data_IF_205730681699
#
_entry.id   IF_205730681699
#
_cell.length_a   1.000
_cell.length_b   1.000
_cell.length_c   1.000
_cell.angle_alpha   90.00
_cell.angle_beta   90.00
_cell.angle_gamma   90.00
#
_symmetry.space_group_name_H-M   'P 1'
#
loop_
_entity.id
_entity.type
_entity.pdbx_description
1 polymer ?
#
# COMPACT_ATOMS: atom_id res chain seq x y z
N UNK A 1 4.01 21.93 -48.91
CA UNK A 1 4.91 21.39 -48.19
C UNK A 1 5.34 22.11 -46.64
N UNK A 2 5.72 23.01 -47.42
CA UNK A 2 6.54 24.06 -46.06
C UNK A 2 5.85 24.41 -45.17
N UNK A 3 4.81 24.79 -45.08
CA UNK A 3 3.67 24.57 -44.08
C UNK A 3 3.50 23.75 -43.44
N UNK A 4 3.38 22.73 -43.48
CA UNK A 4 3.39 21.17 -42.88
C UNK A 4 4.85 21.08 -42.13
N UNK A 5 5.60 21.03 -42.70
CA UNK A 5 7.39 21.24 -41.41
C UNK A 5 7.32 22.23 -41.00
N UNK A 6 6.15 23.48 -41.04
CA UNK A 6 6.70 25.03 -40.27
C UNK A 6 6.40 24.14 -38.58
N UNK A 7 4.94 23.58 -39.18
CA UNK A 7 3.95 23.35 -37.92
C UNK A 7 4.54 22.08 -37.05
N UNK A 8 5.23 21.10 -38.00
CA UNK A 8 5.77 19.96 -37.32
C UNK A 8 6.95 20.10 -36.05
N UNK A 9 7.61 21.08 -36.60
CA UNK A 9 8.72 21.78 -36.01
C UNK A 9 8.63 22.75 -35.37
N UNK A 10 7.46 23.75 -34.45
CA UNK A 10 6.99 24.10 -33.62
C UNK A 10 6.54 22.96 -32.43
N UNK A 11 5.78 22.08 -32.94
CA UNK A 11 4.83 20.97 -31.89
C UNK A 11 6.11 20.23 -31.11
N UNK A 12 7.38 20.15 -32.26
CA UNK A 12 8.36 19.27 -31.91
C UNK A 12 9.48 20.11 -30.50
N UNK A 13 9.48 21.64 -31.05
CA UNK A 13 10.07 22.40 -29.71
C UNK A 13 8.93 22.37 -28.57
N UNK A 14 7.45 22.63 -28.58
CA UNK A 14 6.74 22.57 -27.81
C UNK A 14 6.89 21.28 -26.72
N UNK A 15 6.90 20.05 -27.29
CA UNK A 15 7.25 18.93 -26.81
C UNK A 15 8.62 19.03 -26.03
N UNK A 16 9.77 19.38 -26.83
CA UNK A 16 11.07 19.44 -26.12
C UNK A 16 10.85 20.56 -25.04
N UNK A 17 10.19 21.76 -25.03
CA UNK A 17 10.31 22.83 -23.80
C UNK A 17 9.58 21.88 -22.90
N UNK A 18 8.12 21.77 -22.79
CA UNK A 18 7.54 20.53 -21.67
C UNK A 18 8.31 20.00 -21.54
N UNK A 19 9.54 18.61 -21.87
CA UNK A 19 9.80 17.86 -21.63
C UNK A 19 11.11 18.59 -20.86
N UNK A 20 11.52 19.53 -21.19
CA UNK A 20 12.80 20.05 -20.20
C UNK A 20 12.31 20.85 -19.29
N UNK A 21 10.59 21.64 -19.10
CA UNK A 21 10.37 22.24 -18.08
C UNK A 21 9.81 20.80 -17.23
N UNK A 22 9.89 19.90 -17.31
CA UNK A 22 9.23 18.46 -16.29
C UNK A 22 10.82 18.41 -15.38
N UNK A 23 11.97 18.26 -16.04
CA UNK A 23 12.92 17.75 -15.90
C UNK A 23 13.57 19.13 -14.73
N UNK A 24 13.57 20.40 -15.08
CA UNK A 24 13.81 21.41 -14.31
C UNK A 24 13.07 21.09 -12.71
N UNK A 25 11.30 20.90 -13.12
CA UNK A 25 10.31 20.46 -12.05
C UNK A 25 10.91 19.53 -11.17
N UNK A 26 11.57 18.51 -11.34
CA UNK A 26 12.07 17.52 -11.07
C UNK A 26 13.57 17.87 -9.95
N UNK A 27 14.32 18.95 -10.42
CA UNK A 27 15.14 19.18 -9.38
C UNK A 27 14.76 19.40 -8.25
N UNK A 28 14.33 20.80 -8.34
CA UNK A 28 13.80 21.22 -7.00
C UNK A 28 12.37 20.21 -6.36
N UNK A 29 11.52 19.27 -6.84
CA UNK A 29 11.07 18.62 -6.21
C UNK A 29 12.07 17.33 -5.24
N UNK A 30 13.13 16.80 -5.66
CA UNK A 30 14.05 15.86 -5.72
C UNK A 30 14.78 16.58 -4.24
N UNK A 31 15.35 18.05 -4.47
CA UNK A 31 15.60 18.55 -3.78
C UNK A 31 14.58 18.38 -2.36
N UNK A 32 13.67 18.93 -2.28
CA UNK A 32 12.43 19.22 -1.35
C UNK A 32 12.34 17.87 -0.96
N UNK A 33 12.64 16.72 -1.31
CA UNK A 33 12.04 15.44 -0.46
C UNK A 33 13.68 15.20 0.40
N UNK A 34 14.91 15.46 0.11
CA UNK A 34 15.94 15.29 0.26
C UNK A 34 15.91 16.17 2.38
N UNK A 35 14.96 17.07 2.04
CA UNK A 35 15.19 18.34 3.27
C UNK A 35 14.77 17.74 4.33
N UNK A 36 14.82 17.45 5.50
CA UNK A 36 14.47 17.54 6.92
C UNK A 36 12.86 17.94 6.74
N UNK A 37 12.43 19.53 6.50
CA UNK A 37 11.10 19.91 6.45
C UNK A 37 10.01 19.26 5.54
N UNK A 38 9.99 18.71 4.81
CA UNK A 38 9.77 18.79 3.80
C UNK A 38 8.26 18.11 3.90
N UNK A 39 8.45 16.74 5.14
CA UNK A 39 6.77 16.42 5.43
C UNK A 39 5.94 17.84 5.85
N UNK A 40 6.70 18.66 5.85
CA UNK A 40 5.35 19.46 6.25
C UNK A 40 5.13 20.46 5.04
N UNK A 41 5.80 20.37 4.25
CA UNK A 41 5.54 21.08 3.12
C UNK A 41 4.53 19.98 1.78
N UNK A 42 4.89 18.69 2.14
CA UNK A 42 3.94 17.78 1.76
C UNK A 42 2.46 17.71 2.69
N UNK A 43 2.24 17.79 3.58
CA UNK A 43 1.21 18.13 4.21
C UNK A 43 0.18 19.43 3.51
N UNK A 44 0.59 20.03 3.26
CA UNK A 44 0.39 21.11 2.77
C UNK A 44 -0.13 21.37 1.09
N UNK A 45 1.02 20.73 0.58
CA UNK A 45 0.75 20.11 -1.25
C UNK A 45 0.12 18.98 -1.46
N UNK A 46 -0.20 17.86 -0.52
CA UNK A 46 -0.73 16.84 -0.99
C UNK A 46 -0.30 16.00 -1.56
N UNK A 47 1.09 15.46 -1.80
CA UNK A 47 2.03 14.30 -2.34
C UNK A 47 1.74 13.49 -1.47
N UNK A 48 0.39 12.68 -1.94
CA UNK A 48 0.43 11.48 -0.83
C UNK A 48 1.18 10.87 -1.29
N UNK A 49 1.86 10.07 -2.21
CA UNK A 49 2.46 9.04 -2.92
C UNK A 49 4.00 9.38 -2.14
N UNK A 50 4.59 11.05 -1.87
CA UNK A 50 5.73 10.98 -1.78
C UNK A 50 6.10 10.85 -0.12
N UNK A 51 4.69 11.08 0.15
CA UNK A 51 4.60 10.87 1.65
C UNK A 51 5.09 9.63 2.37
N UNK A 52 4.11 8.71 1.95
CA UNK A 52 4.39 7.91 1.91
C UNK A 52 6.15 6.29 1.58
N UNK A 53 6.60 7.38 1.01
CA UNK A 53 8.12 7.44 0.63
C UNK A 53 8.82 7.34 1.85
N UNK A 54 8.35 8.63 2.73
CA UNK A 54 9.87 9.04 3.69
C UNK A 54 9.03 9.20 5.06
N UNK A 55 8.84 8.52 5.84
CA UNK A 55 8.43 8.91 7.32
C UNK A 55 9.14 9.98 7.58
N UNK A 56 8.41 10.86 8.26
CA UNK A 56 8.90 12.21 7.87
C UNK A 56 10.03 12.75 8.63
N UNK A 57 11.05 11.50 9.51
CA UNK A 57 12.29 12.47 10.08
C UNK A 57 13.02 11.12 9.78
N UNK A 58 13.88 10.76 8.62
CA UNK A 58 15.30 10.40 8.97
C UNK A 58 15.97 11.03 10.02
N UNK A 59 15.38 10.74 10.96
CA UNK A 59 16.93 11.29 12.01
C UNK A 59 18.14 10.96 11.80
N UNK A 60 19.08 11.37 11.52
CA UNK A 60 20.69 11.62 10.84
C UNK A 60 21.00 11.36 12.32
N UNK A 61 20.63 11.27 13.53
CA UNK A 61 21.14 10.53 14.76
C UNK A 61 20.56 8.96 15.37
N UNK A 62 19.62 8.76 14.32
CA UNK A 62 19.14 7.48 14.59
C UNK A 62 19.99 6.17 14.33
N UNK A 63 20.12 5.07 14.96
CA UNK A 63 21.00 4.23 15.01
C UNK A 63 20.50 3.01 14.30
N UNK A 64 19.19 3.01 14.25
CA UNK A 64 17.85 2.05 14.09
C UNK A 64 17.08 2.54 12.83
N UNK A 65 17.20 1.24 12.30
CA UNK A 65 16.17 1.54 10.63
C UNK A 65 14.89 1.12 10.57
N UNK A 66 14.16 1.30 10.20
CA UNK A 66 13.31 0.18 10.23
C UNK A 66 12.32 0.22 8.28
N UNK A 67 12.46 -0.51 7.73
CA UNK A 67 11.57 -0.60 6.29
C UNK A 67 10.27 -1.53 6.68
N UNK A 68 9.11 -0.53 5.83
CA UNK A 68 7.65 -1.11 5.94
C UNK A 68 7.23 -1.23 4.63
N UNK A 69 7.08 -2.65 4.23
CA UNK A 69 6.74 -3.15 2.68
C UNK A 69 5.43 -3.68 2.69
N UNK A 70 4.53 -3.17 2.18
CA UNK A 70 2.84 -3.51 1.75
C UNK A 70 2.28 -3.10 1.15
N UNK A 71 0.94 -2.99 0.59
CA UNK A 71 -0.10 -1.96 0.30
C UNK A 71 -0.67 -1.12 0.89
N UNK A 72 -2.16 -0.88 1.16
CA UNK A 72 -2.51 -0.05 1.04
C UNK A 72 -2.51 0.62 2.64
N UNK A 73 -2.28 -1.04 3.53
CA UNK A 73 -1.99 -1.13 4.99
C UNK A 73 -0.80 -0.72 5.46
N UNK A 74 0.03 -1.09 4.99
CA UNK A 74 1.52 -0.09 5.03
C UNK A 74 1.80 1.47 4.54
N UNK A 75 0.81 1.87 3.67
CA UNK A 75 1.01 3.00 2.93
C UNK A 75 0.58 3.47 4.25
N UNK A 76 -1.03 3.16 5.13
CA UNK A 76 -1.37 3.85 5.93
C UNK A 76 -3.26 4.41 5.78
N UNK A 77 -3.30 3.65 4.09
CA UNK A 77 -5.07 4.17 3.87
C UNK A 77 -5.81 4.29 4.71
N UNK A 78 -6.81 4.64 4.45
CA UNK A 78 -7.95 4.94 5.65
C UNK A 78 -8.80 6.28 6.02
N UNK A 79 -9.73 6.39 6.71
CA UNK A 79 -9.91 8.10 7.00
C UNK A 79 -9.31 9.21 7.07
N UNK A 80 -8.32 9.16 7.95
CA UNK A 80 -7.19 9.76 8.35
C UNK A 80 -5.97 10.50 7.05
N UNK A 81 -5.82 9.18 6.10
CA UNK A 81 -5.21 8.87 4.78
C UNK A 81 -6.26 10.11 3.89
N UNK A 82 -7.14 9.88 3.92
CA UNK A 82 -8.34 10.84 3.25
C UNK A 82 -8.72 12.14 3.31
N UNK A 83 -8.44 12.24 4.75
CA UNK A 83 -8.60 13.74 5.32
C UNK A 83 -7.42 14.61 5.14
N UNK A 84 -5.67 14.37 4.38
CA UNK A 84 -4.52 14.80 4.36
C UNK A 84 -3.96 14.33 5.61
N UNK A 85 -4.19 13.89 7.08
CA UNK A 85 -3.61 13.66 7.91
C UNK A 85 -2.95 12.17 7.82
N UNK A 86 -1.93 12.00 7.70
CA UNK A 86 -0.58 10.93 7.04
C UNK A 86 0.26 10.10 8.30
N UNK A 87 0.04 10.98 9.39
CA UNK A 87 1.19 10.93 10.80
C UNK A 87 0.51 9.70 11.45
N UNK A 88 0.00 8.52 11.48
CA UNK A 88 -0.82 8.29 12.14
C UNK A 88 -0.50 6.29 11.36
N UNK A 89 0.02 6.59 10.53
CA UNK A 89 0.55 5.17 10.18
C UNK A 89 1.56 4.68 11.02
N UNK A 90 1.82 3.41 10.37
CA UNK A 90 2.41 2.28 11.76
C UNK A 90 4.64 3.13 11.14
N UNK A 91 4.95 3.24 10.06
CA UNK A 91 6.33 3.31 9.78
C UNK A 91 6.42 4.67 10.37
N UNK A 92 5.18 6.22 10.71
CA UNK A 92 5.48 7.50 11.06
C UNK A 92 5.44 7.24 12.68
N UNK A 93 4.14 6.54 13.11
CA UNK A 93 4.31 6.28 14.74
C UNK A 93 5.87 5.96 15.52
N UNK A 94 6.50 4.85 14.22
CA UNK A 94 7.93 4.47 14.50
C UNK A 94 8.76 5.62 14.95
N UNK A 95 8.40 6.07 13.25
CA UNK A 95 8.93 7.38 13.43
C UNK A 95 9.46 8.71 14.66
N UNK A 96 7.55 8.39 15.46
CA UNK A 96 7.75 9.54 16.71
C UNK A 96 8.40 9.12 17.70
N UNK A 97 9.05 7.89 17.38
CA UNK A 97 9.62 7.57 18.83
C UNK A 97 10.97 7.47 18.87
N UNK A 98 11.18 7.99 17.82
CA UNK A 98 13.22 7.92 17.38
C UNK A 98 13.61 6.86 16.45
N UNK A 99 12.93 6.05 15.47
CA UNK A 99 13.31 5.12 14.88
C UNK A 99 13.41 5.58 13.41
N UNK A 100 14.52 5.70 12.69
CA UNK A 100 14.35 5.88 11.29
C UNK A 100 13.23 5.10 10.46
N UNK A 101 12.37 5.51 9.82
CA UNK A 101 11.29 4.11 9.51
C UNK A 101 11.18 4.98 7.95
N UNK A 102 11.24 3.90 7.18
CA UNK A 102 11.01 3.67 5.38
C UNK A 102 9.65 3.67 5.13
N UNK A 103 8.82 3.88 4.65
CA UNK A 103 7.28 3.27 4.12
C UNK A 103 7.74 2.95 2.33
N UNK A 104 7.62 2.01 2.18
CA UNK A 104 7.30 1.20 0.73
C UNK A 104 5.91 0.81 0.69
N UNK A 105 4.75 1.52 1.26
CA UNK A 105 3.47 0.43 1.05
C UNK A 105 3.11 1.64 -0.18
N UNK A 106 2.56 0.37 -1.12
CA UNK A 106 1.71 1.12 -2.34
C UNK A 106 0.69 0.04 -2.40
N UNK A 107 -0.49 1.40 -1.97
CA UNK A 107 -1.98 1.22 -2.43
C UNK A 107 -2.59 0.44 -2.82
N UNK A 108 -2.95 -0.79 -3.45
CA UNK A 108 -4.01 -2.12 -4.52
C UNK A 108 -2.29 -2.30 -4.71
N UNK A 109 -1.39 -2.46 -3.80
CA UNK A 109 -0.19 -4.01 -4.79
C UNK A 109 -0.73 -4.91 -4.33
N UNK A 110 0.10 -6.23 -5.15
CA UNK A 110 0.16 -7.55 -4.63
C UNK A 110 1.48 -7.26 -3.68
N UNK A 111 1.76 -8.00 -2.97
CA UNK A 111 3.12 -9.00 -2.24
C UNK A 111 4.31 -8.62 -3.29
N UNK A 112 4.24 -9.14 -4.10
CA UNK A 112 5.17 -8.95 -5.35
C UNK A 112 5.28 -7.37 -5.53
N UNK A 113 4.52 -6.69 -6.41
CA UNK A 113 4.64 -5.82 -6.75
C UNK A 113 5.13 -4.51 -5.47
N UNK A 114 4.29 -4.56 -4.14
CA UNK A 114 5.11 -4.29 -3.23
C UNK A 114 6.63 -4.34 -2.98
N UNK A 115 6.70 -5.29 -3.02
CA UNK A 115 8.42 -6.07 -2.78
C UNK A 115 9.34 -5.41 -4.18
N UNK A 116 8.70 -5.53 -5.24
CA UNK A 116 9.69 -4.80 -6.44
C UNK A 116 9.33 -3.48 -6.35
N UNK A 117 8.65 -2.58 -5.71
CA UNK A 117 7.85 -1.05 -5.27
C UNK A 117 9.35 -0.91 -4.60
N UNK A 118 9.25 -1.28 -3.48
CA UNK A 118 10.55 -1.06 -2.48
C UNK A 118 11.49 -1.27 -2.87
N UNK A 119 12.24 -2.54 -4.24
CA UNK A 119 13.42 -2.72 -4.28
C UNK A 119 13.97 -1.68 -5.18
N UNK A 120 12.88 -0.99 -6.39
CA UNK A 120 13.07 0.40 -7.27
C UNK A 120 13.53 1.25 -6.10
N UNK A 121 12.54 1.64 -5.43
CA UNK A 121 12.69 2.94 -4.42
C UNK A 121 14.50 2.86 -3.65
N UNK A 122 14.57 1.75 -3.66
CA UNK A 122 16.24 1.47 -2.45
C UNK A 122 17.09 2.05 -4.31
N UNK A 123 17.07 1.49 -5.63
CA UNK A 123 17.55 1.97 -6.52
C UNK A 123 17.69 3.16 -7.32
N UNK A 124 16.54 4.36 -6.36
CA UNK A 124 16.26 5.61 -7.25
C UNK A 124 16.88 6.34 -5.94
N UNK A 125 17.38 5.61 -4.58
CA UNK A 125 18.01 6.60 -3.75
C UNK A 125 19.72 6.26 -4.11
N UNK A 126 20.01 4.89 -4.21
CA UNK A 126 21.50 4.64 -4.75
C UNK A 126 21.56 6.01 -5.84
N UNK A 127 20.93 5.98 -6.57
CA UNK A 127 20.84 6.85 -7.90
C UNK A 127 21.01 8.25 -7.67
N UNK A 128 20.00 8.62 -6.81
CA UNK A 128 19.91 10.46 -6.60
C UNK A 128 21.39 10.86 -5.82
N UNK A 129 21.93 12.18 -6.58
CA UNK A 129 22.68 12.77 -5.50
C UNK A 129 22.34 13.62 -4.89
N UNK A 130 21.00 13.66 -4.39
CA UNK A 130 19.95 14.18 -3.42
C UNK A 130 19.82 13.75 -2.33
N UNK A 131 19.77 12.29 -2.24
CA UNK A 131 19.48 11.48 -1.18
C UNK A 131 20.59 10.37 -0.66
N UNK A 132 20.40 10.88 0.60
CA UNK A 132 21.51 9.73 1.28
C UNK A 132 21.57 8.36 0.72
N UNK A 133 22.28 7.44 1.12
CA UNK A 133 22.39 5.79 0.58
C UNK A 133 20.85 4.91 1.48
N UNK A 134 20.23 4.18 0.66
CA UNK A 134 19.55 3.55 1.21
C UNK A 134 19.72 2.63 2.37
N UNK A 135 19.58 3.23 3.89
CA UNK A 135 19.96 2.13 4.95
C UNK A 135 20.31 1.11 5.22
N UNK A 136 21.46 0.41 5.97
CA UNK A 136 20.63 -1.24 6.01
C UNK A 136 19.97 -1.02 7.12
N UNK A 137 19.05 -1.96 6.99
CA UNK A 137 17.78 -1.91 7.73
C UNK A 137 17.86 -3.54 9.32
N UNK A 138 17.69 -2.48 10.66
CA UNK A 138 17.61 -3.39 11.66
C UNK A 138 16.30 -4.98 11.35
N UNK A 139 15.42 -4.09 10.94
CA UNK A 139 14.14 -4.55 10.82
C UNK A 139 13.17 -4.12 9.62
N UNK A 140 13.28 -5.68 8.86
CA UNK A 140 11.98 -5.17 8.00
C UNK A 140 10.70 -5.92 7.93
N UNK A 141 9.34 -5.07 7.73
CA UNK A 141 8.26 -5.52 7.86
C UNK A 141 7.37 -5.78 6.42
N UNK A 142 6.82 -6.60 6.53
CA UNK A 142 6.28 -7.04 5.16
C UNK A 142 4.41 -7.25 5.96
N UNK A 143 3.73 -6.29 5.13
CA UNK A 143 2.19 -6.73 5.55
C UNK A 143 1.70 -7.23 4.82
N UNK A 144 0.95 -8.28 4.84
CA UNK A 144 -0.06 -8.98 4.75
C UNK A 144 -1.53 -8.61 5.11
N UNK A 145 -2.28 -8.10 3.82
CA UNK A 145 -3.60 -7.64 4.67
C UNK A 145 -4.58 -9.00 4.16
N UNK A 146 -5.69 -9.84 4.69
CA UNK A 146 -6.33 -10.85 4.26
C UNK A 146 -7.42 -10.60 3.24
N UNK A 147 -8.16 -9.21 3.53
CA UNK A 147 -9.12 -8.78 2.43
C UNK A 147 -8.69 -8.39 1.07
N UNK A 148 -7.01 -8.97 0.41
CA UNK A 148 -7.53 -8.28 -0.95
C UNK A 148 -6.32 -8.93 -1.18
N UNK A 149 -4.81 -8.94 -0.59
CA UNK A 149 -3.65 -9.52 -0.86
C UNK A 149 -3.27 -10.79 -1.65
N UNK A 150 -4.43 -11.23 -1.31
CA UNK A 150 -4.45 -12.84 -2.40
C UNK A 150 -5.26 -12.41 -3.47
N UNK A 151 -6.15 -11.99 -3.59
CA UNK A 151 -6.81 -11.22 -4.93
C UNK A 151 -5.80 -10.67 -5.89
N UNK A 152 -4.78 -9.84 -5.59
CA UNK A 152 -4.06 -9.03 -6.00
C UNK A 152 -3.16 -9.66 -6.29
N UNK A 153 -2.62 -10.81 -5.48
CA UNK A 153 -1.30 -11.68 -6.15
C UNK A 153 -1.83 -12.59 -7.27
N UNK A 154 -3.24 -12.97 -7.50
CA UNK A 154 -3.60 -13.39 -9.27
C UNK A 154 -3.94 -12.56 -10.25
N UNK A 155 -4.08 -11.03 -9.90
CA UNK A 155 -4.53 -10.68 -10.72
C UNK A 155 -3.19 -10.06 -11.70
N UNK A 156 -2.13 -10.71 -11.46
CA UNK A 156 -0.64 -10.44 -12.07
C UNK A 156 -0.55 -11.63 -13.13
N UNK A 157 -1.12 -12.91 -12.14
CA UNK A 157 -1.35 -13.94 -13.04
C UNK A 157 -2.30 -14.46 -14.31
N UNK A 158 -3.38 -13.82 -14.42
CA UNK A 158 -4.39 -13.48 -15.53
C UNK A 158 -4.36 -13.27 -16.90
N UNK A 159 -3.12 -12.30 -16.95
CA UNK A 159 -2.52 -11.76 -17.98
C UNK A 159 -1.46 -12.31 -19.11
N UNK A 160 -0.71 -13.20 -18.46
CA UNK A 160 0.54 -13.83 -19.06
C UNK A 160 0.87 -15.52 -18.05
N UNK A 161 1.54 -15.93 -19.13
CA UNK A 161 2.43 -17.37 -18.57
C UNK A 161 3.60 -16.78 -17.46
N UNK A 162 2.86 -17.00 -16.11
CA UNK A 162 3.84 -16.41 -15.47
C UNK A 162 4.97 -16.54 -14.80
N UNK A 163 5.78 -17.74 -15.64
CA UNK A 163 7.25 -17.56 -15.44
C UNK A 163 8.15 -16.74 -16.45
N UNK A 164 7.59 -16.33 -17.34
CA UNK A 164 8.28 -15.73 -18.38
C UNK A 164 8.32 -14.51 -17.82
N UNK A 165 7.13 -13.72 -17.75
CA UNK A 165 6.60 -12.25 -17.69
C UNK A 165 6.92 -11.81 -16.18
N UNK A 166 6.75 -12.76 -14.75
CA UNK A 166 7.52 -12.80 -14.04
C UNK A 166 9.23 -12.71 -13.82
N UNK A 167 9.95 -12.90 -14.15
CA UNK A 167 11.47 -12.86 -13.86
C UNK A 167 11.37 -12.28 -15.24
N UNK A 168 11.26 -11.88 -16.53
CA UNK A 168 11.26 -10.29 -16.80
C UNK A 168 11.46 -9.36 -15.90
N UNK A 169 9.84 -8.94 -15.07
CA UNK A 169 9.83 -7.78 -14.29
C UNK A 169 10.72 -7.80 -12.90
N UNK A 170 10.67 -9.07 -12.74
CA UNK A 170 11.90 -9.10 -10.67
C UNK A 170 12.87 -8.65 -11.74
N UNK A 171 13.19 -8.97 -13.06
CA UNK A 171 15.00 -8.85 -13.78
C UNK A 171 15.19 -7.20 -14.04
N UNK A 172 14.25 -6.87 -14.69
CA UNK A 172 14.66 -5.14 -14.91
C UNK A 172 13.87 -4.61 -13.41
N UNK A 173 13.35 -4.74 -12.31
CA UNK A 173 12.67 -4.04 -11.17
C UNK A 173 14.05 -4.14 -9.95
N UNK A 174 14.98 -5.34 -10.07
CA UNK A 174 16.30 -5.57 -9.42
C UNK A 174 17.26 -4.84 -10.11
N UNK A 175 17.19 -5.26 -11.29
CA UNK A 175 18.54 -3.93 -11.93
C UNK A 175 17.94 -3.01 -13.51
N UNK A 176 17.03 -2.07 -12.72
CA UNK A 176 16.48 -1.03 -13.41
C UNK A 176 17.75 -0.27 -14.72
N UNK A 177 16.94 -0.46 -15.64
CA UNK A 177 17.72 0.64 -16.74
C UNK A 177 17.60 1.80 -16.24
N UNK A 178 19.00 2.54 -16.72
CA UNK A 178 19.04 4.69 -16.47
C UNK A 178 17.84 4.99 -16.86
N UNK A 179 17.21 4.64 -18.41
CA UNK A 179 15.76 4.68 -18.58
C UNK A 179 14.91 4.81 -17.83
N UNK A 180 14.70 3.56 -16.99
CA UNK A 180 13.77 3.07 -16.09
C UNK A 180 13.65 4.17 -14.65
N UNK A 181 15.01 4.37 -14.23
CA UNK A 181 15.04 5.41 -12.83
C UNK A 181 15.16 6.92 -13.67
N UNK A 182 15.30 7.40 -14.33
CA UNK A 182 15.00 8.71 -15.22
C UNK A 182 13.38 8.70 -15.30
N UNK A 183 12.51 7.72 -15.88
CA UNK A 183 11.27 7.68 -16.26
C UNK A 183 10.63 7.61 -14.36
N UNK A 184 11.21 7.24 -14.02
CA UNK A 184 10.66 6.93 -12.47
C UNK A 184 10.41 8.12 -11.55
N UNK A 185 11.59 9.18 -11.98
CA UNK A 185 12.11 10.41 -11.57
C UNK A 185 10.92 11.17 -12.09
N UNK A 186 10.84 10.90 -13.33
CA UNK A 186 10.27 11.62 -13.75
C UNK A 186 8.10 11.27 -13.64
N UNK A 187 8.62 10.27 -13.05
CA UNK A 187 6.79 9.95 -12.87
C UNK A 187 6.33 10.69 -11.88
N UNK A 188 7.27 10.97 -10.97
CA UNK A 188 6.97 12.06 -9.22
C UNK A 188 6.61 13.52 -9.90
N UNK A 189 6.80 14.06 -10.70
CA UNK A 189 6.67 15.08 -11.17
C UNK A 189 5.11 15.42 -12.18
N UNK A 190 5.29 14.24 -12.53
CA UNK A 190 3.91 13.89 -13.63
C UNK A 190 2.38 13.79 -12.69
N UNK A 191 3.19 12.85 -11.50
CA UNK A 191 1.93 12.29 -10.48
C UNK A 191 1.67 13.27 -9.45
N UNK A 192 2.43 14.55 -9.41
CA UNK A 192 2.17 15.49 -8.59
C UNK A 192 1.38 17.00 -9.55
N UNK A 193 1.41 17.03 -10.58
CA UNK A 193 0.35 17.39 -11.72
C UNK A 193 -1.32 16.59 -11.96
N UNK A 194 -0.75 15.31 -11.48
CA UNK A 194 -2.02 14.77 -11.93
C UNK A 194 -2.67 14.84 -10.27
N UNK A 195 -2.33 14.52 -9.34
CA UNK A 195 -2.93 14.68 -7.51
C UNK A 195 -3.09 16.23 -7.58
N UNK A 196 -2.74 17.07 -7.71
CA UNK A 196 -2.97 18.09 -7.61
C UNK A 196 -3.85 19.21 -8.53
N UNK A 197 -3.65 18.74 -9.94
CA UNK A 197 -4.44 19.51 -11.14
C UNK A 197 -5.42 18.18 -11.09
N UNK A 198 -5.34 17.72 -11.76
CA UNK A 198 -6.06 16.77 -12.94
C UNK A 198 -7.33 16.22 -11.72
N UNK A 199 -7.02 15.66 -10.53
CA UNK A 199 -7.85 14.79 -9.65
C UNK A 199 -8.66 16.20 -8.87
N UNK A 200 -8.17 16.66 -8.38
CA UNK A 200 -9.67 18.06 -7.98
C UNK A 200 -10.60 18.78 -8.95
N UNK A 201 -9.65 18.44 -10.28
CA UNK A 201 -10.87 19.16 -11.51
C UNK A 201 -11.63 17.65 -11.77
N UNK A 202 -11.38 17.19 -11.68
CA UNK A 202 -12.08 15.93 -11.88
C UNK A 202 -12.52 15.85 -11.03
N UNK A 203 -13.04 15.98 -9.45
CA UNK A 203 -14.17 15.59 -8.99
C UNK A 203 -15.00 16.71 -8.71
N UNK A 204 -14.39 17.91 -8.89
CA UNK A 204 -15.33 18.90 -9.36
C UNK A 204 -16.41 18.52 -10.14
N UNK A 205 -15.96 18.32 -11.61
CA UNK A 205 -16.18 18.19 -12.71
C UNK A 205 -17.24 16.47 -12.17
N UNK A 206 -17.04 16.06 -11.74
CA UNK A 206 -18.28 14.51 -11.54
C UNK A 206 -18.95 15.13 -10.07
N UNK A 207 -18.91 16.13 -9.61
CA UNK A 207 -19.76 16.41 -8.28
C UNK A 207 -20.69 17.35 -9.37
N UNK A 208 -20.16 18.24 -10.29
CA UNK A 208 -21.21 18.47 -11.13
C UNK A 208 -22.14 17.35 -12.04
N UNK A 209 -21.31 16.39 -12.16
CA UNK A 209 -22.51 15.79 -13.45
C UNK A 209 -23.20 15.32 -12.47
N UNK A 210 -23.02 15.16 -11.47
CA UNK A 210 -23.88 14.45 -9.99
C UNK A 210 -23.85 12.57 -10.30
N UNK A 211 -22.61 12.70 -10.25
CA UNK A 211 -22.19 11.09 -9.99
C UNK A 211 -21.57 10.62 -8.46
N UNK A 212 -23.06 10.97 -7.64
CA UNK A 212 -23.09 10.30 -6.57
C UNK A 212 -23.00 8.97 -6.83
N UNK A 213 -22.15 8.60 -6.13
CA UNK A 213 -21.42 7.12 -5.96
C UNK A 213 -22.57 6.67 -5.07
N UNK A 214 -23.65 5.69 -5.77
CA UNK A 214 -24.61 5.11 -4.65
C UNK A 214 -24.01 4.33 -3.62
N UNK A 215 -23.77 5.07 -2.55
CA UNK A 215 -22.97 4.70 -1.18
C UNK A 215 -23.94 3.53 -0.71
N UNK A 216 -24.59 2.52 -1.22
CA UNK A 216 -25.74 1.65 -0.76
C UNK A 216 -25.14 1.27 0.58
N UNK A 217 -25.57 1.28 1.80
CA UNK A 217 -24.94 0.72 3.03
C UNK A 217 -25.46 -0.60 3.33
N UNK A 218 -24.75 -2.03 3.46
CA UNK A 218 -25.67 -3.27 3.17
C UNK A 218 -25.52 -4.47 4.19
N UNK A 219 -24.59 -3.76 4.93
CA UNK A 219 -23.64 -4.58 6.10
C UNK A 219 -24.13 -4.12 7.42
N UNK A 220 -24.60 -4.86 8.34
CA UNK A 220 -25.05 -4.61 9.37
C UNK A 220 -24.36 -4.86 10.84
N UNK A 221 -22.90 -4.58 11.30
CA UNK A 221 -22.16 -5.09 12.02
C UNK A 221 -22.11 -4.92 13.62
N UNK A 222 -22.02 -5.10 14.65
CA UNK A 222 -22.34 -4.80 15.67
C UNK A 222 -20.89 -4.59 16.88
N UNK A 223 -20.76 -3.65 17.65
CA UNK A 223 -20.00 -2.87 18.59
C UNK A 223 -20.61 -2.27 19.36
N UNK A 224 -20.47 -2.75 20.61
CA UNK A 224 -20.61 -2.44 22.04
C UNK A 224 -22.09 -2.88 22.18
N UNK A 225 -22.65 -3.14 21.43
CA UNK A 225 -24.43 -3.37 21.54
C UNK A 225 -25.30 -2.88 20.81
N UNK A 226 -24.45 -1.54 19.58
CA UNK A 226 -25.06 -0.71 18.87
C UNK A 226 -24.65 -1.39 17.82
N UNK A 227 -25.39 -1.61 16.47
CA UNK A 227 -25.79 -1.59 15.39
C UNK A 227 -24.94 -0.73 14.25
N UNK A 228 -24.09 -0.91 13.44
CA UNK A 228 -23.29 0.39 12.54
C UNK A 228 -23.46 -0.45 11.61
N UNK A 229 -24.12 0.58 10.20
CA UNK A 229 -24.81 0.36 9.25
C UNK A 229 -23.40 0.61 8.10
N UNK A 230 -22.78 -0.71 7.30
CA UNK A 230 -21.44 0.13 6.20
C UNK A 230 -21.62 -0.72 5.31
N UNK A 231 -21.08 -0.20 3.94
CA UNK A 231 -20.76 -0.30 2.72
C UNK A 231 -20.63 -2.02 2.59
N UNK A 232 -20.54 -2.83 1.52
CA UNK A 232 -20.22 -3.67 1.37
C UNK A 232 -18.40 -3.90 2.11
N UNK A 233 -17.81 -4.96 2.87
CA UNK A 233 -16.73 -5.60 3.19
C UNK A 233 -15.79 -6.27 2.49
N UNK A 234 -14.42 -6.04 2.73
CA UNK A 234 -13.38 -7.31 2.19
C UNK A 234 -13.54 -8.25 3.08
N UNK A 235 -13.53 -9.41 3.42
CA UNK A 235 -13.25 -11.05 3.36
C UNK A 235 -11.78 -11.67 3.24
N UNK A 236 -12.13 -12.45 3.90
CA UNK A 236 -11.06 -13.87 3.66
C UNK A 236 -10.61 -14.57 2.57
N UNK A 237 -10.72 -14.22 1.48
CA UNK A 237 -10.61 -14.16 -0.04
C UNK A 237 -11.89 -15.22 -0.42
N UNK A 238 -12.72 -15.04 0.24
CA UNK A 238 -14.08 -16.32 -0.13
C UNK A 238 -14.37 -16.65 -1.10
N UNK A 239 -13.93 -15.71 -2.51
CA UNK A 239 -14.18 -16.14 -3.59
C UNK A 239 -12.99 -16.64 -4.42
N UNK A 240 -11.97 -17.00 -3.79
CA UNK A 240 -10.62 -17.96 -4.56
C UNK A 240 -10.86 -19.44 -4.17
N UNK A 241 -10.84 -20.17 -5.79
CA UNK A 241 -10.85 -21.48 -5.57
C UNK A 241 -9.30 -21.97 -4.78
N UNK A 242 -9.55 -22.84 -4.48
CA UNK A 242 -8.06 -24.38 -3.81
C UNK A 242 -6.81 -23.85 -4.74
N UNK A 243 -7.13 -23.87 -6.28
CA UNK A 243 -6.05 -23.93 -7.02
C UNK A 243 -5.37 -22.32 -7.11
N UNK A 244 -6.42 -21.11 -6.86
CA UNK A 244 -6.27 -19.95 -7.17
C UNK A 244 -5.37 -19.54 -5.49
N UNK A 245 -6.03 -19.98 -4.80
CA UNK A 245 -4.93 -19.91 -3.25
C UNK A 245 -3.90 -20.09 -3.44
N UNK A 246 -3.81 -21.67 -4.18
CA UNK A 246 -2.12 -22.25 -4.06
C UNK A 246 -1.23 -21.75 -4.92
N UNK A 247 -1.70 -20.96 -6.05
CA UNK A 247 -1.07 -19.81 -6.58
C UNK A 247 -0.23 -18.66 -6.28
N UNK A 248 -1.57 -17.96 -5.33
CA UNK A 248 -1.65 -16.72 -4.76
C UNK A 248 -0.21 -17.06 -3.18
N UNK A 249 -0.19 -18.58 -2.43
CA UNK A 249 0.56 -18.64 -1.76
C UNK A 249 2.01 -18.40 -2.43
N UNK A 250 2.21 -18.99 -3.78
CA UNK A 250 3.33 -19.23 -4.25
C UNK A 250 3.94 -17.70 -4.57
N UNK A 251 2.82 -17.09 -4.71
CA UNK A 251 3.53 -15.44 -4.90
C UNK A 251 3.85 -14.95 -3.65
N UNK A 252 2.91 -15.05 -2.80
CA UNK A 252 3.82 -14.80 -1.44
C UNK A 252 4.69 -15.27 -1.11
N UNK A 253 5.00 -16.11 -1.36
CA UNK A 253 6.64 -16.90 -0.68
C UNK A 253 7.66 -16.55 -1.72
N UNK A 254 7.57 -16.15 -3.40
CA UNK A 254 8.09 -15.31 -3.82
C UNK A 254 8.84 -14.41 -3.37
N UNK A 255 7.88 -13.51 -2.94
CA UNK A 255 7.71 -11.98 -2.38
C UNK A 255 8.62 -11.72 -1.33
N UNK A 256 8.92 -13.06 -0.40
CA UNK A 256 9.09 -13.11 0.89
C UNK A 256 11.00 -13.01 0.62
N UNK A 257 11.03 -14.08 -0.01
CA UNK A 257 12.04 -14.48 -0.76
C UNK A 257 12.96 -13.35 -1.33
N UNK A 258 12.14 -12.45 -2.02
CA UNK A 258 12.78 -11.67 -2.98
C UNK A 258 13.05 -10.28 -1.83
N UNK A 259 12.36 -9.82 -1.26
CA UNK A 259 12.34 -9.08 0.09
C UNK A 259 13.98 -9.00 0.94
N UNK A 260 14.07 -10.66 1.41
CA UNK A 260 15.20 -11.16 2.06
C UNK A 260 16.29 -11.07 1.14
N UNK A 261 16.31 -11.13 0.03
CA UNK A 261 17.52 -11.39 -0.92
C UNK A 261 17.90 -10.22 -1.22
N UNK A 262 17.04 -9.01 -1.23
CA UNK A 262 17.31 -7.20 -1.67
C UNK A 262 17.16 -6.75 -0.28
N UNK A 263 16.74 -7.04 0.35
CA UNK A 263 17.31 -5.56 1.67
C UNK A 263 17.98 -6.43 3.13
N UNK A 264 19.04 -6.22 3.13
CA UNK A 264 20.03 -7.14 4.19
C UNK A 264 19.14 -6.62 5.62
N UNK A 265 18.85 -7.68 6.90
CA UNK A 265 17.92 -7.11 8.28
C UNK A 265 18.46 -8.06 8.78
N UNK A 266 18.29 -7.39 10.24
CA UNK A 266 18.86 -8.59 10.69
C UNK A 266 17.51 -9.35 11.93
N UNK A 267 16.16 -9.12 11.55
CA UNK A 267 15.11 -9.66 11.67
C UNK A 267 13.76 -9.08 10.53
N UNK A 268 13.39 -10.27 10.04
CA UNK A 268 12.32 -10.35 8.86
C UNK A 268 11.12 -10.52 9.52
N UNK A 269 9.81 -9.72 9.43
CA UNK A 269 8.63 -9.50 10.11
C UNK A 269 7.82 -9.98 8.78
N UNK A 270 6.57 -10.62 8.85
CA UNK A 270 5.40 -10.49 8.24
C UNK A 270 4.25 -10.70 9.25
N UNK A 271 3.63 -9.09 8.98
CA UNK A 271 2.46 -8.93 9.36
C UNK A 271 0.96 -9.26 9.01
N UNK A 272 0.41 -9.72 9.72
CA UNK A 272 -0.97 -10.44 9.57
C UNK A 272 -1.95 -9.36 9.88
N UNK A 273 -2.56 -8.99 8.51
CA UNK A 273 -3.88 -8.11 9.12
C UNK A 273 -5.09 -8.59 8.66
N UNK A 274 -6.28 -8.99 9.43
CA UNK A 274 -7.44 -9.48 9.35
C UNK A 274 -8.26 -8.81 8.50
N UNK A 275 -9.47 -9.17 7.36
CA UNK A 275 -10.04 -8.32 6.97
C UNK A 275 -11.58 -7.84 7.76
N UNK A 276 -11.98 -6.92 7.36
CA UNK A 276 -13.41 -6.41 8.18
C UNK A 276 -14.50 -7.29 8.69
N UNK A 277 -14.50 -8.35 7.76
CA UNK A 277 -15.64 -9.19 8.11
C UNK A 277 -15.09 -10.56 8.77
N UNK A 278 -14.03 -10.62 9.28
CA UNK A 278 -13.24 -11.22 10.28
C UNK A 278 -12.95 -10.50 11.34
N UNK A 279 -13.10 -9.38 11.50
CA UNK A 279 -12.46 -8.78 12.72
C UNK A 279 -14.32 -8.61 13.54
N UNK A 280 -15.60 -8.01 12.51
CA UNK A 280 -16.39 -7.50 13.50
C UNK A 280 -17.62 -8.41 13.47
N UNK A 281 -18.26 -8.46 14.27
CA UNK A 281 -19.55 -9.26 14.63
C UNK A 281 -20.77 -8.89 13.58
N UNK A 282 -21.57 -9.65 12.78
CA UNK A 282 -22.47 -9.48 12.46
C UNK A 282 -24.11 -9.82 12.97
N UNK A 283 -25.12 -8.52 12.75
CA UNK A 283 -26.57 -8.97 13.21
C UNK A 283 -27.21 -9.99 12.47
N UNK A 284 -26.56 -10.07 11.18
CA UNK A 284 -27.48 -10.95 10.40
C UNK A 284 -26.56 -12.49 10.01
N UNK A 285 -26.83 -13.21 9.61
CA UNK A 285 -26.33 -15.00 8.82
C UNK A 285 -25.41 -14.24 7.73
N UNK A 286 -26.15 -13.70 7.39
CA UNK A 286 -25.20 -13.18 5.72
C UNK A 286 -24.71 -11.58 5.79
N UNK A 287 -23.93 -11.69 4.83
CA UNK A 287 -22.94 -10.35 4.90
C UNK A 287 -22.84 -10.22 3.01
N UNK A 288 -22.94 -9.03 3.00
CA UNK A 288 -22.17 -8.81 1.64
C UNK A 288 -20.83 -8.22 1.46
N UNK A 289 -20.42 -9.11 0.77
CA UNK A 289 -18.64 -8.44 0.28
C UNK A 289 -18.80 -8.29 -1.51
N UNK A 290 -17.55 -7.12 -1.32
CA UNK A 290 -17.20 -6.86 -2.70
C UNK A 290 -16.03 -8.17 -2.72
N UNK A 291 -16.56 -8.68 -4.13
CA UNK A 291 -15.43 -9.41 -5.10
C UNK A 291 -14.92 -8.93 -6.51
N UNK A 292 -13.83 -9.25 -6.37
CA UNK A 292 -13.18 -8.77 -7.71
C UNK A 292 -13.58 -9.01 -8.70
N UNK A 293 -13.64 -10.37 -9.37
CA UNK A 293 -14.65 -10.79 -10.25
C UNK A 293 -15.81 -10.77 -10.88
N UNK A 294 -16.76 -10.94 -9.61
CA UNK A 294 -18.22 -10.93 -9.71
C UNK A 294 -18.90 -9.61 -9.34
N UNK A 295 -18.84 -8.43 -8.48
CA UNK A 295 -19.48 -7.69 -7.99
C UNK A 295 -19.39 -8.07 -6.58
N UNK A 296 -20.85 -7.80 -5.87
CA UNK A 296 -21.38 -8.58 -5.09
C UNK A 296 -21.81 -9.71 -5.06
N UNK A 297 -21.58 -10.01 -3.65
CA UNK A 297 -22.02 -11.72 -3.35
C UNK A 297 -22.25 -11.43 -1.81
N UNK A 298 -23.52 -12.24 -1.44
CA UNK A 298 -23.98 -12.75 -0.18
C UNK A 298 -23.09 -13.86 0.34
N UNK A 299 -22.82 -14.04 1.44
CA UNK A 299 -21.92 -15.10 1.70
C UNK A 299 -22.27 -15.52 3.82
N UNK A 300 -22.76 -16.40 3.95
CA UNK A 300 -23.00 -16.80 5.10
C UNK A 300 -21.26 -15.98 5.93
N UNK A 301 -21.74 -15.98 7.53
CA UNK A 301 -20.29 -15.46 8.31
C UNK A 301 -19.66 -16.34 8.67
N UNK A 302 -20.11 -17.75 8.85
CA UNK A 302 -18.80 -18.89 9.46
C UNK A 302 -18.33 -19.23 8.25
N UNK A 303 -18.20 -18.98 6.78
CA UNK A 303 -17.83 -19.76 5.90
C UNK A 303 -16.18 -18.65 5.96
N UNK A 304 -16.41 -17.23 6.44
CA UNK A 304 -15.38 -16.31 6.57
C UNK A 304 -14.65 -16.64 7.45
N UNK A 305 -14.83 -16.86 8.93
CA UNK A 305 -14.14 -17.75 10.05
C UNK A 305 -13.38 -18.76 9.67
N UNK A 306 -13.69 -19.61 8.75
CA UNK A 306 -13.05 -21.26 8.74
C UNK A 306 -12.22 -20.97 7.24
N UNK A 307 -12.38 -19.67 7.02
CA UNK A 307 -11.41 -19.42 5.69
C UNK A 307 -10.01 -18.82 6.61
N UNK A 308 -10.32 -17.80 7.19
CA UNK A 308 -9.44 -16.71 7.59
C UNK A 308 -8.52 -17.76 8.34
N UNK A 309 -9.10 -18.79 9.69
CA UNK A 309 -8.28 -19.69 10.35
C UNK A 309 -7.36 -20.05 9.06
N UNK A 310 -7.71 -21.31 7.76
CA UNK A 310 -7.13 -21.85 7.18
C UNK A 310 -6.03 -20.74 6.29
N UNK A 311 -6.39 -19.19 6.10
CA UNK A 311 -5.30 -18.31 5.76
C UNK A 311 -4.48 -17.92 6.42
N UNK A 312 -4.96 -17.82 7.65
CA UNK A 312 -3.89 -17.74 9.14
C UNK A 312 -2.65 -18.52 8.87
N UNK A 313 -2.95 -20.05 8.95
CA UNK A 313 -2.35 -21.10 9.14
C UNK A 313 -1.43 -21.34 8.28
N UNK A 314 -1.64 -21.11 6.82
CA UNK A 314 -0.72 -21.26 5.69
C UNK A 314 0.02 -20.70 5.40
N UNK A 315 -0.46 -18.99 5.94
CA UNK A 315 0.61 -17.82 5.80
C UNK A 315 1.66 -17.58 6.81
N UNK A 316 1.31 -18.04 8.01
CA UNK A 316 2.11 -18.55 8.99
C UNK A 316 3.38 -19.87 8.78
N UNK A 317 2.56 -20.36 8.29
CA UNK A 317 4.18 -21.23 8.24
C UNK A 317 4.64 -20.84 6.52
N UNK A 318 4.08 -20.17 5.86
CA UNK A 318 4.89 -19.81 5.15
C UNK A 318 6.15 -18.54 5.13
N UNK A 319 6.08 -17.94 5.79
CA UNK A 319 6.61 -16.66 6.91
C UNK A 319 7.75 -17.22 7.51
N UNK A 320 7.13 -18.61 8.36
CA UNK A 320 8.14 -19.63 9.05
C UNK A 320 9.58 -20.31 7.79
N UNK A 321 8.50 -20.74 6.80
CA UNK A 321 9.79 -21.57 5.89
C UNK A 321 10.67 -20.67 5.33
N UNK A 322 10.13 -19.31 5.04
CA UNK A 322 10.79 -18.00 4.72
C UNK A 322 11.97 -17.47 5.76
N UNK A 323 11.44 -17.37 7.15
CA UNK A 323 12.37 -16.88 8.10
C UNK A 323 11.89 -15.91 8.15
N UNK A 324 10.71 -15.22 7.88
CA UNK A 324 9.95 -14.25 8.43
C UNK A 324 9.57 -14.69 10.40
N UNK A 325 9.16 -13.88 10.64
CA UNK A 325 8.65 -13.54 12.40
C UNK A 325 7.13 -13.49 11.64
N UNK A 326 6.67 -14.05 12.40
CA UNK A 326 4.91 -14.09 11.89
C UNK A 326 4.32 -13.49 12.97
N UNK A 327 3.66 -12.23 12.73
CA UNK A 327 2.95 -11.60 13.70
C UNK A 327 1.33 -11.70 13.20
N UNK A 328 0.50 -11.85 14.03
CA UNK A 328 -1.24 -12.25 13.80
C UNK A 328 -1.64 -11.09 14.46
N UNK A 329 -2.32 -10.08 14.13
CA UNK A 329 -2.67 -9.12 14.76
C UNK A 329 -4.64 -9.42 15.13
N UNK A 330 -4.74 -10.23 14.40
CA UNK A 330 -6.26 -10.60 14.47
C UNK A 330 -6.72 -10.14 15.64
N UNK A 331 -6.04 -11.23 16.70
CA UNK A 331 -7.19 -11.35 18.34
C UNK A 331 -6.98 -9.91 18.87
N UNK A 332 -5.94 -9.21 18.56
CA UNK A 332 -5.90 -7.88 18.74
C UNK A 332 -6.92 -6.84 18.50
N UNK A 333 -7.14 -6.61 17.39
CA UNK A 333 -8.00 -6.27 16.99
C UNK A 333 -9.31 -6.71 16.50
N UNK A 334 -9.56 -7.80 16.45
CA UNK A 334 -10.69 -8.53 16.96
C UNK A 334 -11.39 -7.79 18.47
N UNK A 335 -10.85 -7.98 19.98
CA UNK A 335 -10.56 -7.16 20.77
C UNK A 335 -10.83 -6.10 20.79
N UNK A 336 -10.10 -5.10 20.42
CA UNK A 336 -10.74 -3.85 20.10
C UNK A 336 -11.94 -3.24 19.43
N UNK A 337 -12.28 -3.98 18.07
CA UNK A 337 -13.40 -3.65 17.34
C UNK A 337 -14.74 -3.90 18.01
N UNK A 338 -15.02 -4.72 19.44
CA UNK A 338 -15.98 -5.43 20.34
C UNK A 338 -16.61 -4.04 21.21
N UNK A 339 -15.25 -2.76 20.81
CA UNK A 339 -15.64 -2.05 22.03
C UNK A 339 -16.01 -0.56 21.54
N UNK A 340 -15.19 -0.76 20.54
CA UNK A 340 -15.06 0.75 19.34
C UNK A 340 -14.65 0.15 17.71
N UNK A 341 -15.15 1.15 16.99
CA UNK A 341 -14.78 0.96 15.21
C UNK A 341 -13.90 1.24 15.30
N UNK A 342 -13.25 0.51 14.70
CA UNK A 342 -11.95 0.42 13.98
C UNK A 342 -11.26 0.47 12.86
N UNK A 343 -12.45 0.59 11.59
CA UNK A 343 -12.51 1.35 10.56
C UNK A 343 -13.75 2.08 10.18
N UNK A 344 -13.75 2.92 9.24
CA UNK A 344 -14.41 4.27 8.77
C UNK A 344 -14.73 4.84 9.79
N UNK A 345 -15.72 5.88 9.75
CA UNK A 345 -17.03 5.79 8.96
C UNK A 345 -16.91 6.25 6.92
N UNK A 346 -16.26 6.32 6.49
CA UNK A 346 -16.04 6.38 5.40
C UNK A 346 -14.93 5.39 4.71
N UNK A 347 -13.97 4.94 4.96
CA UNK A 347 -13.66 3.86 4.26
C UNK A 347 -13.39 2.36 5.16
N UNK A 348 -14.36 1.70 4.80
CA UNK A 348 -14.58 0.55 5.89
C UNK A 348 -13.46 -0.48 5.47
N UNK A 349 -12.79 -0.02 4.81
CA UNK A 349 -12.13 -1.67 3.80
C UNK A 349 -10.34 -0.94 4.80
N UNK A 350 -10.26 -0.08 5.07
CA UNK A 350 -8.98 0.06 5.71
C UNK A 350 -9.48 0.32 7.23
N UNK A 351 -8.38 0.31 8.41
CA UNK A 351 -8.36 0.86 9.59
C UNK A 351 -8.04 2.54 9.49
N UNK A 352 -9.04 3.10 10.70
CA UNK A 352 -9.19 4.18 11.31
C UNK A 352 -8.37 4.48 11.96
N UNK A 353 -7.63 5.57 12.66
CA UNK A 353 -6.85 5.81 13.54
C UNK A 353 -6.82 5.20 14.78
N UNK A 354 -8.15 4.61 15.23
CA UNK A 354 -7.83 3.83 16.94
C UNK A 354 -7.27 2.43 16.21
N UNK A 355 -7.58 1.68 14.79
CA UNK A 355 -7.34 0.64 14.39
C UNK A 355 -5.73 0.59 14.11
N UNK A 356 -5.03 1.74 13.43
CA UNK A 356 -3.99 1.83 13.74
C UNK A 356 -2.90 2.43 14.95
N UNK A 357 -3.66 2.73 15.77
CA UNK A 357 -3.02 2.72 17.37
C UNK A 357 -3.45 1.49 18.10
N UNK A 358 -4.05 0.70 17.65
CA UNK A 358 -3.72 -0.65 18.27
C UNK A 358 -3.11 -1.92 17.60
N UNK A 359 -2.58 -1.73 16.17
CA UNK A 359 -1.86 -2.45 15.26
C UNK A 359 -0.43 -2.29 15.71
N UNK A 360 -0.46 -0.38 15.79
CA UNK A 360 0.95 -0.19 16.34
C UNK A 360 1.30 -0.68 17.26
N UNK A 361 0.74 -1.01 18.77
CA UNK A 361 0.89 -0.88 20.11
C UNK A 361 1.21 -2.29 20.22
N UNK A 362 0.31 -3.43 19.09
CA UNK A 362 0.49 -4.92 19.19
C UNK A 362 1.87 -5.44 18.28
N UNK A 363 2.12 -4.74 17.52
CA UNK A 363 3.41 -4.87 16.77
C UNK A 363 4.79 -4.61 17.65
N UNK A 364 4.69 -2.96 18.17
CA UNK A 364 5.97 -2.99 19.15
C UNK A 364 5.89 -3.62 20.32
N UNK A 365 5.15 -4.70 20.97
CA UNK A 365 5.08 -5.49 21.58
C UNK A 365 5.86 -6.80 21.28
N UNK A 366 5.51 -6.90 20.08
CA UNK A 366 6.21 -8.78 19.49
C UNK A 366 7.57 -8.52 19.09
N UNK A 367 8.31 -6.68 19.27
CA UNK A 367 9.50 -6.89 18.45
C UNK A 367 10.80 -6.83 19.56
#
# INVERSE_FOLDING_TARGET
MKKIKLQANKIFFWILYLFLLLILINIPVNYLISQKNFPNFTNKFTFKEVHTLIAPDLQKESKINYLFIGDSYAQGAGDSYLNGDYNYSIPHRFSNEGINSINAGLGGASNLSAVLYAIQMAKVFEFSPFLDDFPKFDKVFVFFYEGNDLNNNLRHLNNNHLDEYETNKIKKSVNPSIWTLIKQGYFYGANFLRVNIHRPIKKIWDDLRGKESKNLLVNNIEINGKTYKTKHLQSAALELSDNELKNSFGILKKSLKLAKNNFKSDDYYLIYIPSPVTTYSFSTKEFVIQTYQDGRKNLPSTLNLIRSNFLRKNIKKIAENENFNFIDSTESLIRKAKTEPIHGPVDWSHLNQLGYDQLFTYIKSKI
#
